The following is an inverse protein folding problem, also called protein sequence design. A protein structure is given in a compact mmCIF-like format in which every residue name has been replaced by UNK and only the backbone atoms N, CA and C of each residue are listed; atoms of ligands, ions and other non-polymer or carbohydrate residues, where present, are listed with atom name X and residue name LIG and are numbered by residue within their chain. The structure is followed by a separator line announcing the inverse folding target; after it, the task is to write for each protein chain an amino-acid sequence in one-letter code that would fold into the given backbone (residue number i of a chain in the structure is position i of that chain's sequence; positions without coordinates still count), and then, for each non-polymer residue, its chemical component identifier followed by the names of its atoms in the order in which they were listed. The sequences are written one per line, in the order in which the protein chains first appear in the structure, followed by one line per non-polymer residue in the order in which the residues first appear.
data_IF_998702786976
#
_entry.id   IF_998702786976
#
_cell.length_a   1.000
_cell.length_b   1.000
_cell.length_c   1.000
_cell.angle_alpha   90.00
_cell.angle_beta   90.00
_cell.angle_gamma   90.00
#
_symmetry.space_group_name_H-M   'P 1'
#
loop_
_entity.id
_entity.type
_entity.pdbx_description
1 polymer ?
#
# COMPACT_ATOMS: atom_id res chain seq x y z
N UNK A 1 18.53 -10.55 -1.22
CA UNK A 1 17.83 -10.34 -2.17
C UNK A 1 16.56 -11.28 -2.22
N UNK A 2 15.38 -10.35 -1.06
CA UNK A 2 14.19 -10.29 -0.73
C UNK A 2 13.19 -9.73 -1.80
N UNK A 3 12.53 -9.35 -2.61
CA UNK A 3 11.90 -8.35 -3.29
C UNK A 3 11.35 -8.58 -4.92
N UNK A 4 10.81 -9.70 -5.17
CA UNK A 4 10.02 -9.85 -6.49
C UNK A 4 10.30 -8.37 -6.85
N UNK A 5 10.59 -8.56 -8.41
CA UNK A 5 10.71 -7.04 -9.31
C UNK A 5 8.86 -7.03 -9.83
N UNK A 6 8.16 -5.62 -8.73
CA UNK A 6 7.07 -5.02 -9.27
C UNK A 6 7.51 -3.49 -9.27
N UNK A 7 7.43 -3.70 -10.78
CA UNK A 7 7.47 -2.13 -11.52
C UNK A 7 6.44 -1.20 -10.44
N UNK A 8 7.09 0.25 -11.05
CA UNK A 8 6.00 0.91 -10.78
C UNK A 8 4.19 1.34 -11.03
N UNK A 9 4.62 0.93 -12.94
CA UNK A 9 3.66 0.76 -13.05
C UNK A 9 2.06 -0.63 -12.75
N UNK A 10 2.83 -1.55 -12.18
CA UNK A 10 1.75 -2.13 -11.50
C UNK A 10 0.65 -1.56 -10.51
N UNK A 11 2.03 -0.74 -9.79
CA UNK A 11 0.76 -0.16 -8.71
C UNK A 11 -0.44 1.07 -9.17
N UNK A 12 0.27 1.83 -10.53
CA UNK A 12 -0.48 2.15 -11.01
C UNK A 12 -2.28 1.02 -10.86
N UNK A 13 -1.55 0.12 -11.73
CA UNK A 13 -2.57 -0.87 -12.25
C UNK A 13 -3.82 -1.00 -11.42
N UNK A 14 -2.95 -1.58 -10.22
CA UNK A 14 -3.88 -1.66 -8.77
C UNK A 14 -4.87 -0.46 -8.63
N UNK A 15 -4.63 0.90 -8.77
CA UNK A 15 -4.79 1.92 -8.19
C UNK A 15 -6.20 2.23 -9.34
N UNK A 16 -5.83 1.14 -10.45
CA UNK A 16 -7.10 1.61 -11.31
C UNK A 16 -8.29 0.43 -11.17
N UNK A 17 -7.55 -0.37 -11.07
CA UNK A 17 -8.56 -2.00 -10.98
C UNK A 17 -9.50 -0.86 -9.50
N UNK A 18 -8.78 -0.96 -8.09
CA UNK A 18 -9.19 -0.56 -6.90
C UNK A 18 -10.48 0.55 -7.03
N UNK A 19 -10.63 1.26 -7.88
CA UNK A 19 -11.26 2.53 -8.90
C UNK A 19 -12.42 2.05 -9.41
N UNK A 20 -12.26 1.32 -10.34
CA UNK A 20 -13.15 0.19 -11.40
C UNK A 20 -13.76 -0.99 -11.07
N UNK A 21 -13.29 -1.52 -9.84
CA UNK A 21 -14.02 -3.01 -9.83
C UNK A 21 -15.29 -2.45 -9.18
N UNK A 22 -16.83 -3.79 -9.32
CA UNK A 22 -17.49 -3.39 -8.75
C UNK A 22 -17.21 -4.67 -6.96
N UNK A 23 -16.27 -4.97 -6.42
CA UNK A 23 -16.49 -5.48 -5.03
C UNK A 23 -15.37 -4.70 -4.29
N UNK A 24 -15.28 -5.57 -3.32
CA UNK A 24 -14.64 -4.37 -2.34
C UNK A 24 -13.04 -5.15 -2.39
N UNK A 25 -11.94 -4.17 -2.13
CA UNK A 25 -10.67 -3.87 -2.58
C UNK A 25 -10.11 -3.76 -1.32
N UNK A 26 -9.34 -4.19 -1.08
CA UNK A 26 -8.29 -3.64 0.09
C UNK A 26 -6.65 -4.31 -0.21
N UNK A 27 -5.77 -2.84 0.00
CA UNK A 27 -4.66 -2.74 -0.24
C UNK A 27 -3.71 -2.41 0.74
N UNK A 28 -2.47 -3.50 1.01
CA UNK A 28 -1.82 -2.75 2.14
C UNK A 28 -0.19 -2.38 1.46
N UNK A 29 0.16 -1.25 1.88
CA UNK A 29 1.43 -0.63 1.08
C UNK A 29 2.45 0.02 2.11
N UNK A 30 3.17 0.32 2.08
CA UNK A 30 4.23 0.83 2.96
C UNK A 30 4.02 2.41 2.41
N UNK A 31 4.02 3.22 3.78
CA UNK A 31 3.82 4.78 3.75
C UNK A 31 4.92 5.60 3.20
N UNK A 32 5.32 5.22 1.95
CA UNK A 32 5.83 6.21 1.03
C UNK A 32 5.15 7.69 0.12
N UNK A 33 6.10 8.87 -0.11
CA UNK A 33 5.45 9.20 -0.70
C UNK A 33 4.61 8.66 -2.03
N UNK A 34 5.33 8.28 -2.66
CA UNK A 34 4.89 7.67 -4.48
C UNK A 34 4.01 7.11 -3.99
N UNK A 35 3.51 6.67 -3.12
CA UNK A 35 1.89 5.11 -2.94
C UNK A 35 0.99 6.19 -2.80
N UNK A 36 1.28 7.26 -1.81
CA UNK A 36 0.28 8.69 -1.58
C UNK A 36 -0.04 9.29 -3.00
N UNK A 37 0.73 9.18 -3.92
CA UNK A 37 0.46 9.53 -5.38
C UNK A 37 -0.03 8.37 -5.91
N UNK A 38 0.16 7.46 -6.21
CA UNK A 38 -0.48 6.57 -6.87
C UNK A 38 -2.28 6.59 -6.72
N UNK A 39 -1.96 5.95 -5.40
CA UNK A 39 -3.19 5.86 -4.68
C UNK A 39 -4.50 6.95 -4.11
N UNK A 40 -4.12 8.26 -4.57
CA UNK A 40 -4.64 9.55 -4.61
C UNK A 40 -6.35 9.46 -5.05
N UNK A 41 -7.05 9.68 -4.17
CA UNK A 41 -8.53 9.82 -4.42
C UNK A 41 -9.33 8.07 -3.72
N UNK A 42 -8.50 7.57 -3.60
CA UNK A 42 -9.35 6.62 -2.85
C UNK A 42 -9.21 6.44 -1.47
N UNK A 43 -9.93 5.62 -0.38
CA UNK A 43 -9.66 5.95 0.70
C UNK A 43 -8.53 5.25 1.88
N UNK A 44 -7.76 6.19 2.13
CA UNK A 44 -6.58 5.80 2.81
C UNK A 44 -6.06 5.72 3.88
N UNK A 45 -6.57 5.21 5.01
CA UNK A 45 -5.97 4.83 6.69
C UNK A 45 -4.49 4.51 6.46
N UNK A 46 -3.59 5.32 7.73
CA UNK A 46 -2.08 5.35 7.94
C UNK A 46 -2.53 4.03 9.22
N UNK A 47 -1.32 3.33 9.49
CA UNK A 47 -1.12 2.20 10.37
C UNK A 47 -0.04 2.52 10.68
N UNK A 48 0.40 2.57 12.21
CA UNK A 48 1.30 1.95 12.77
C UNK A 48 2.12 0.15 12.58
N UNK A 49 2.94 -0.02 12.34
CA UNK A 49 2.93 -1.75 12.44
C UNK A 49 4.41 -1.51 12.78
N UNK A 50 5.01 -2.59 13.73
CA UNK A 50 5.74 -2.56 14.60
C UNK A 50 6.88 -4.09 13.82
N UNK A 51 7.23 -4.19 12.77
CA UNK A 51 7.91 -5.42 12.39
C UNK A 51 8.86 -6.18 13.66
N UNK A 52 8.68 -7.35 13.81
CA UNK A 52 9.56 -8.01 15.21
C UNK A 52 10.20 -9.10 14.44
N UNK A 53 10.72 -9.21 13.04
CA UNK A 53 11.02 -9.85 12.37
C UNK A 53 12.70 -9.88 12.87
N UNK A 54 13.94 -10.65 13.86
CA UNK A 54 14.75 -10.37 13.81
C UNK A 54 15.97 -9.43 14.38
N UNK A 55 15.36 -8.50 15.79
CA UNK A 55 16.12 -7.29 16.11
C UNK A 55 15.30 -6.26 16.62
N UNK A 56 15.99 -5.17 17.00
CA UNK A 56 15.26 -4.18 17.40
C UNK A 56 14.05 -3.33 16.67
N UNK A 57 12.70 -3.36 17.24
CA UNK A 57 11.63 -2.97 16.07
C UNK A 57 12.21 -1.51 15.24
N UNK A 58 12.20 -1.76 14.17
CA UNK A 58 12.12 -0.73 13.13
C UNK A 58 10.75 -0.02 13.01
N UNK A 59 10.01 1.23 13.87
CA UNK A 59 9.15 1.58 13.40
C UNK A 59 8.88 1.87 12.03
N UNK A 60 7.45 1.64 11.21
CA UNK A 60 7.34 1.71 10.13
C UNK A 60 6.03 2.08 10.18
N UNK A 61 4.89 2.65 9.04
CA UNK A 61 3.85 3.31 8.47
C UNK A 61 3.33 2.25 7.47
N UNK A 62 2.42 1.69 7.67
CA UNK A 62 1.55 1.66 6.08
C UNK A 62 0.55 2.47 5.79
N UNK A 63 -0.28 2.33 5.18
CA UNK A 63 -1.08 2.71 3.86
C UNK A 63 -2.23 1.27 3.71
N UNK A 64 -3.44 1.35 4.45
CA UNK A 64 -4.46 0.50 4.38
C UNK A 64 -5.13 1.46 3.14
N UNK A 65 -5.50 1.05 1.79
CA UNK A 65 -6.00 1.76 0.97
C UNK A 65 -7.45 1.22 0.29
N UNK A 66 -8.38 1.68 0.99
CA UNK A 66 -10.16 0.99 0.33
C UNK A 66 -10.39 1.31 -1.17
N UNK A 67 -11.60 0.68 -1.62
CA UNK A 67 -12.30 1.31 -2.30
C UNK A 67 -14.01 1.72 -1.75
N UNK A 68 -14.01 1.26 -0.75
CA UNK A 68 -15.53 1.90 0.19
C UNK A 68 -14.96 2.35 1.85
#
# INVERSE_FOLDING_TARGET
MLGVDFPEGNYSRLAELARCIRGKMIISVNDIPQMREVFTGLNIQTVNINYSLAGKPTPRRELLICNF
#
